data_IF_583890778950
#
_entry.id   IF_583890778950
#
_cell.length_a   1.000
_cell.length_b   1.000
_cell.length_c   1.000
_cell.angle_alpha   90.00
_cell.angle_beta   90.00
_cell.angle_gamma   90.00
#
_symmetry.space_group_name_H-M   'P 1'
#
loop_
_entity.id
_entity.type
_entity.pdbx_description
1 polymer ?
#
# COMPACT_ATOMS: atom_id res chain seq x y z
N UNK A 1 -14.78 -3.45 -9.77
CA UNK A 1 -13.64 -2.96 -11.02
C UNK A 1 -13.32 -1.73 -11.40
N UNK A 2 -12.01 -1.65 -10.85
CA UNK A 2 -11.26 -0.24 -11.61
C UNK A 2 -10.95 -0.92 -12.47
N UNK A 3 -11.69 -0.77 -13.56
CA UNK A 3 -10.84 -0.73 -15.31
C UNK A 3 -10.70 0.78 -15.06
N UNK A 4 -9.10 0.71 -15.18
CA UNK A 4 -8.20 2.04 -15.58
C UNK A 4 -9.35 2.45 -17.04
N UNK A 5 -9.35 3.49 -17.01
CA UNK A 5 -9.64 4.46 -18.00
C UNK A 5 -9.81 3.35 -19.49
N UNK A 6 -8.94 2.89 -20.06
CA UNK A 6 -8.85 2.30 -20.93
C UNK A 6 -9.65 1.01 -20.90
N UNK A 7 -9.66 0.33 -19.58
CA UNK A 7 -10.36 -1.26 -19.93
C UNK A 7 -11.78 -1.17 -20.13
N UNK A 8 -12.26 0.15 -19.82
CA UNK A 8 -13.95 0.60 -20.01
C UNK A 8 -14.07 0.55 -21.40
N UNK A 9 -13.10 0.99 -22.11
CA UNK A 9 -13.62 0.95 -23.42
C UNK A 9 -12.99 -0.37 -24.24
N UNK A 10 -12.02 -1.00 -24.18
CA UNK A 10 -12.26 -2.50 -24.21
C UNK A 10 -13.47 -3.33 -23.75
N UNK A 11 -14.19 -3.58 -23.33
CA UNK A 11 -15.33 -3.91 -22.53
C UNK A 11 -16.33 -3.34 -23.50
N UNK A 12 -16.43 -2.17 -23.79
CA UNK A 12 -17.57 -1.24 -24.66
C UNK A 12 -17.22 -2.03 -25.96
N UNK A 13 -15.92 -1.76 -26.56
CA UNK A 13 -15.35 -2.29 -28.28
C UNK A 13 -16.02 -3.50 -28.18
N UNK A 14 -15.85 -4.81 -26.66
CA UNK A 14 -15.92 -6.39 -26.87
C UNK A 14 -17.39 -6.29 -26.57
N UNK A 15 -18.37 -5.94 -25.93
CA UNK A 15 -19.85 -5.59 -25.64
C UNK A 15 -20.32 -5.37 -26.49
N UNK A 16 -19.80 -4.41 -27.69
CA UNK A 16 -20.81 -3.92 -29.10
C UNK A 16 -21.47 -4.65 -29.51
N UNK A 17 -21.24 -6.02 -30.22
CA UNK A 17 -21.99 -6.88 -30.55
C UNK A 17 -23.23 -7.13 -29.96
N UNK A 18 -22.63 -7.52 -29.35
CA UNK A 18 -23.86 -8.46 -28.25
C UNK A 18 -24.94 -7.49 -27.77
N UNK A 19 -24.76 -5.97 -27.44
CA UNK A 19 -25.49 -5.01 -27.04
C UNK A 19 -26.46 -4.58 -28.75
N UNK A 20 -25.58 -4.63 -29.53
CA UNK A 20 -26.50 -3.96 -30.97
C UNK A 20 -27.05 -5.28 -31.73
N UNK A 21 -26.94 -6.48 -31.10
CA UNK A 21 -27.61 -7.88 -31.42
C UNK A 21 -29.09 -7.13 -30.77
N UNK A 22 -28.70 -7.11 -29.01
CA UNK A 22 -30.00 -7.33 -27.98
C UNK A 22 -30.93 -6.05 -28.69
N UNK A 23 -30.41 -4.71 -29.26
CA UNK A 23 -31.13 -3.83 -29.43
C UNK A 23 -31.86 -3.91 -30.72
N UNK A 24 -31.33 -5.26 -31.75
CA UNK A 24 -32.04 -5.46 -32.68
C UNK A 24 -31.95 -4.77 -34.08
N UNK A 25 -30.60 -4.37 -34.01
CA UNK A 25 -29.87 -3.54 -35.17
C UNK A 25 -29.60 -4.49 -36.03
N UNK A 26 -29.42 -4.14 -37.76
CA UNK A 26 -28.90 -4.88 -38.73
C UNK A 26 -27.73 -4.98 -38.42
N UNK A 27 -26.94 -6.08 -39.48
CA UNK A 27 -25.79 -6.33 -39.04
C UNK A 27 -24.97 -5.46 -39.68
N UNK A 28 -25.23 -4.04 -40.47
CA UNK A 28 -24.09 -3.09 -40.95
C UNK A 28 -24.46 -1.83 -39.90
N UNK A 29 -25.47 -1.70 -39.02
CA UNK A 29 -25.76 -1.02 -37.99
C UNK A 29 -24.59 -1.15 -36.62
N UNK A 30 -24.47 -2.52 -36.37
CA UNK A 30 -23.38 -3.40 -35.50
C UNK A 30 -21.85 -2.77 -36.04
N UNK A 31 -21.89 -2.91 -37.46
CA UNK A 31 -20.44 -2.86 -37.92
C UNK A 31 -20.33 -1.40 -37.57
N UNK A 32 -21.22 -0.11 -38.35
CA UNK A 32 -21.16 0.91 -38.02
C UNK A 32 -20.88 1.30 -36.56
N UNK A 33 -21.16 0.82 -35.31
CA UNK A 33 -21.26 1.11 -34.20
C UNK A 33 -20.04 0.84 -33.89
N UNK A 34 -19.26 -0.19 -34.32
CA UNK A 34 -17.76 -1.12 -33.61
C UNK A 34 -16.70 -0.59 -34.61
N UNK A 35 -16.92 0.25 -35.42
CA UNK A 35 -15.85 1.39 -36.61
C UNK A 35 -15.86 2.47 -35.57
N UNK A 36 -17.14 3.46 -35.22
CA UNK A 36 -17.21 4.56 -34.67
C UNK A 36 -16.50 4.36 -33.69
N UNK A 37 -16.92 3.19 -32.70
CA UNK A 37 -16.08 2.96 -31.22
C UNK A 37 -14.31 3.06 -31.33
N UNK A 38 -14.48 2.00 -32.39
CA UNK A 38 -12.84 1.76 -32.86
C UNK A 38 -12.39 3.22 -33.07
N UNK A 39 -13.06 4.15 -34.22
CA UNK A 39 -12.30 5.44 -34.66
C UNK A 39 -12.14 6.26 -33.14
N UNK A 40 -13.27 6.57 -32.29
CA UNK A 40 -13.38 7.01 -30.95
C UNK A 40 -11.79 6.80 -30.00
N UNK A 41 -12.12 4.96 -30.09
CA UNK A 41 -10.57 4.62 -29.08
C UNK A 41 -8.86 4.76 -29.86
N UNK A 42 -8.94 5.13 -31.24
CA UNK A 42 -7.78 5.70 -31.58
C UNK A 42 -8.10 7.03 -31.24
N UNK A 43 -8.96 8.27 -31.44
CA UNK A 43 -8.61 9.28 -31.54
C UNK A 43 -7.97 9.63 -29.97
N UNK A 44 -8.72 9.14 -29.08
CA UNK A 44 -8.20 8.77 -27.84
C UNK A 44 -6.72 8.64 -27.48
N UNK A 45 -6.16 7.19 -28.16
CA UNK A 45 -4.84 6.77 -28.36
C UNK A 45 -4.14 8.30 -28.78
N UNK A 46 -3.74 9.24 -29.97
CA UNK A 46 -4.16 10.17 -30.72
C UNK A 46 -3.45 11.08 -29.67
N UNK A 47 -5.05 11.31 -28.98
CA UNK A 47 -4.51 12.24 -28.27
C UNK A 47 -3.96 12.20 -26.41
N UNK A 48 -3.76 11.11 -26.21
CA UNK A 48 -2.69 10.60 -25.28
C UNK A 48 -1.56 10.75 -25.54
N UNK A 49 -1.21 10.03 -26.98
CA UNK A 49 0.01 10.52 -27.41
C UNK A 49 0.58 11.77 -27.49
N UNK A 50 -0.51 12.78 -27.48
CA UNK A 50 -0.17 14.88 -27.64
C UNK A 50 -0.23 15.18 -26.08
N UNK A 51 -0.38 13.99 -24.68
CA UNK A 51 -0.34 14.57 -23.46
C UNK A 51 0.98 14.61 -23.04
N UNK A 52 1.92 15.34 -22.87
CA UNK A 52 2.76 15.26 -22.70
C UNK A 52 3.31 15.57 -20.49
N UNK A 53 2.39 14.94 -20.00
CA UNK A 53 2.14 15.13 -18.95
C UNK A 53 3.35 13.96 -18.52
N UNK A 54 3.80 14.79 -17.83
CA UNK A 54 5.05 13.86 -16.76
C UNK A 54 4.64 13.83 -15.33
N UNK A 55 4.88 12.65 -14.47
CA UNK A 55 4.15 12.57 -12.99
C UNK A 55 4.69 11.36 -12.54
N UNK A 56 4.54 10.89 -11.31
CA UNK A 56 4.74 9.91 -10.56
C UNK A 56 3.22 9.37 -10.36
N UNK A 57 2.84 8.43 -10.23
CA UNK A 57 1.50 8.00 -9.62
C UNK A 57 1.51 6.77 -8.80
N UNK A 58 2.05 6.41 -7.15
CA UNK A 58 1.94 5.86 -6.31
C UNK A 58 0.92 4.97 -6.15
N UNK A 59 0.50 3.76 -6.71
CA UNK A 59 -0.97 2.92 -5.88
C UNK A 59 -0.47 2.24 -4.97
N UNK A 60 -1.88 2.69 -4.10
CA UNK A 60 -1.29 2.31 -3.02
C UNK A 60 -2.75 1.04 -2.37
N UNK A 61 -2.89 0.96 -1.01
CA UNK A 61 -4.11 0.56 -0.36
C UNK A 61 -3.76 0.94 1.36
N UNK A 62 -4.94 1.71 1.71
CA UNK A 62 -4.90 1.61 3.47
C UNK A 62 -5.10 0.79 4.45
N UNK A 63 -4.81 0.35 5.31
CA UNK A 63 -3.21 0.83 5.69
C UNK A 63 -1.61 -0.04 5.38
N UNK A 64 -0.91 0.24 4.38
CA UNK A 64 -0.25 -0.87 4.07
C UNK A 64 1.41 -0.15 4.61
N UNK A 65 2.18 -1.02 5.15
CA UNK A 65 3.41 -0.71 5.47
C UNK A 65 4.41 -0.89 4.36
N UNK A 66 3.62 -1.88 3.46
CA UNK A 66 4.96 -1.68 2.08
C UNK A 66 4.64 -0.48 1.45
N UNK A 67 3.65 0.21 1.61
CA UNK A 67 3.47 1.78 0.96
C UNK A 67 4.23 2.77 1.77
N UNK A 68 3.48 2.36 2.79
CA UNK A 68 4.16 3.76 3.87
C UNK A 68 6.23 3.70 3.50
N UNK A 69 6.47 2.72 2.95
CA UNK A 69 8.01 3.35 3.11
C UNK A 69 8.31 3.70 2.09
N UNK A 70 8.04 3.72 0.50
CA UNK A 70 7.53 3.94 -0.03
C UNK A 70 7.30 5.39 -0.20
N UNK A 71 6.15 5.87 0.60
CA UNK A 71 5.48 7.51 0.52
C UNK A 71 6.62 7.73 1.20
N UNK A 72 6.88 7.92 2.47
CA UNK A 72 7.77 8.46 2.87
C UNK A 72 9.61 8.63 2.47
N UNK A 73 9.56 7.72 1.60
CA UNK A 73 10.85 7.55 0.48
C UNK A 73 10.45 9.03 0.23
N UNK A 74 9.35 9.39 -1.06
CA UNK A 74 8.77 10.22 -1.97
C UNK A 74 8.90 11.39 -1.38
N UNK A 75 7.93 11.76 -0.34
CA UNK A 75 7.93 12.77 0.65
C UNK A 75 9.61 13.73 0.82
N UNK A 76 10.66 12.80 1.92
CA UNK A 76 11.73 12.83 2.13
C UNK A 76 12.41 13.53 0.73
N UNK A 77 12.32 12.93 -0.42
CA UNK A 77 13.22 13.35 -1.65
C UNK A 77 12.28 14.93 -2.30
N UNK A 78 11.15 14.97 -1.76
CA UNK A 78 10.57 15.56 -2.21
C UNK A 78 9.65 15.83 -3.80
N UNK A 79 10.01 14.35 -4.06
CA UNK A 79 9.31 14.42 -5.53
C UNK A 79 7.83 14.64 -5.25
N UNK A 80 7.36 14.95 -6.71
CA UNK A 80 5.63 15.31 -6.72
C UNK A 80 4.84 13.79 -7.27
N UNK A 81 4.32 13.03 -6.58
CA UNK A 81 3.16 12.07 -6.99
C UNK A 81 1.76 12.37 -6.54
N UNK A 82 1.48 11.41 -7.70
CA UNK A 82 -0.48 11.63 -7.40
C UNK A 82 -0.66 10.23 -6.46
N UNK A 83 -1.59 9.94 -5.90
CA UNK A 83 -1.86 8.81 -4.99
C UNK A 83 -3.01 8.08 -5.43
N UNK A 84 -3.01 6.56 -6.17
CA UNK A 84 -3.91 5.92 -6.74
C UNK A 84 -4.41 4.95 -5.33
N UNK A 85 -5.66 5.22 -4.56
CA UNK A 85 -5.64 4.92 -3.95
C UNK A 85 -7.01 3.42 -3.72
N UNK A 86 -6.50 1.82 -3.55
CA UNK A 86 -7.58 1.04 -3.85
C UNK A 86 -7.83 0.76 -2.64
N UNK A 87 -8.72 -0.14 -2.67
CA UNK A 87 -9.52 -1.10 -1.60
C UNK A 87 -8.37 -2.24 -0.99
N UNK A 88 -8.23 -2.70 -0.27
CA UNK A 88 -7.07 -3.50 0.41
C UNK A 88 -7.26 -4.76 -0.39
N UNK A 89 -8.55 -5.38 0.25
CA UNK A 89 -9.07 -7.14 0.09
C UNK A 89 -9.24 -6.75 -1.68
N UNK A 90 -9.85 -6.01 -2.35
CA UNK A 90 -10.17 -5.63 -3.68
C UNK A 90 -9.26 -5.70 -4.59
N UNK A 91 -7.86 -5.04 -4.49
CA UNK A 91 -6.49 -4.72 -5.37
C UNK A 91 -6.11 -6.25 -5.39
N UNK A 92 -5.82 -7.00 -3.96
CA UNK A 92 -5.32 -8.13 -4.05
C UNK A 92 -6.02 -9.16 -4.94
N UNK A 93 -7.60 -10.00 -4.28
CA UNK A 93 -7.82 -10.81 -4.72
C UNK A 93 -8.47 -10.69 -6.36
N UNK A 94 -9.36 -9.14 -6.67
CA UNK A 94 -9.56 -9.51 -8.01
C UNK A 94 -9.03 -8.58 -8.92
N UNK A 95 -8.14 -7.42 -8.43
CA UNK A 95 -7.03 -7.12 -9.27
C UNK A 95 -5.68 -7.49 -9.78
N UNK A 96 -5.55 -8.80 -8.54
CA UNK A 96 -3.97 -9.04 -9.22
C UNK A 96 -2.97 -8.43 -8.72
N UNK A 97 -3.09 -7.07 -8.34
CA UNK A 97 -2.37 -5.93 -7.97
C UNK A 97 -1.80 -5.61 -6.73
N UNK A 98 -0.91 -6.62 -6.65
CA UNK A 98 0.24 -6.29 -5.44
C UNK A 98 0.82 -4.89 -5.32
N UNK A 99 0.44 -3.83 -3.98
CA UNK A 99 1.27 -2.73 -3.82
C UNK A 99 1.94 -3.03 -2.77
N UNK A 100 2.77 -1.74 -3.22
CA UNK A 100 2.84 -0.60 -3.59
C UNK A 100 3.39 -0.98 -5.39
N UNK A 101 2.39 -0.30 -5.97
CA UNK A 101 2.91 0.10 -7.42
C UNK A 101 3.92 1.58 -7.68
N UNK A 102 4.50 1.88 -8.29
CA UNK A 102 4.94 3.17 -9.08
C UNK A 102 5.11 3.09 -10.71
N UNK A 103 3.89 4.31 -11.31
CA UNK A 103 3.77 4.28 -12.04
C UNK A 103 4.76 5.74 -12.58
N UNK A 104 5.69 5.48 -13.34
CA UNK A 104 6.37 6.82 -13.97
C UNK A 104 6.23 7.44 -15.53
N UNK A 105 5.10 8.20 -15.30
CA UNK A 105 4.81 9.07 -16.57
C UNK A 105 5.65 9.88 -17.13
N UNK A 106 6.13 10.11 -18.71
CA UNK A 106 6.94 10.61 -19.50
C UNK A 106 6.41 10.53 -20.91
N UNK A 107 5.46 11.43 -21.23
CA UNK A 107 5.07 11.45 -22.40
C UNK A 107 3.74 10.02 -22.55
N UNK A 108 4.11 9.80 -23.68
CA UNK A 108 2.90 8.37 -23.57
C UNK A 108 3.22 7.08 -23.13
N UNK A 109 4.40 7.66 -22.45
CA UNK A 109 5.25 6.06 -21.96
C UNK A 109 4.87 5.99 -20.71
N UNK A 110 4.94 4.96 -19.98
CA UNK A 110 4.53 4.13 -18.54
C UNK A 110 5.20 3.55 -18.13
N UNK A 111 6.28 3.55 -17.27
CA UNK A 111 6.92 2.26 -16.78
C UNK A 111 6.55 2.03 -15.51
N UNK A 112 6.41 0.96 -14.91
CA UNK A 112 5.71 0.32 -14.26
C UNK A 112 6.70 -0.55 -13.18
N UNK A 113 6.83 -0.12 -12.22
CA UNK A 113 7.57 -0.81 -10.81
C UNK A 113 7.00 -1.18 -9.69
N UNK A 114 7.12 -2.58 -9.57
CA UNK A 114 6.07 -3.28 -8.61
C UNK A 114 6.87 -3.73 -7.48
N UNK A 115 5.92 -3.91 -6.31
CA UNK A 115 7.20 -4.80 -4.83
C UNK A 115 8.00 -2.41 -4.43
N UNK A 116 7.79 -3.26 -3.47
CA UNK A 116 8.29 -2.29 -2.01
C UNK A 116 9.95 -1.48 -2.31
N UNK A 117 10.59 -2.73 -2.39
CA UNK A 117 12.09 -2.76 -2.55
C UNK A 117 12.51 -2.06 -3.76
N UNK A 118 12.11 -2.89 -5.02
CA UNK A 118 12.94 -2.53 -5.96
C UNK A 118 12.70 -0.90 -6.20
N UNK A 119 11.24 -0.31 -5.71
CA UNK A 119 10.91 0.99 -5.76
C UNK A 119 11.93 1.99 -5.08
N UNK A 120 12.34 1.40 -3.89
CA UNK A 120 13.40 2.42 -3.57
C UNK A 120 14.36 1.86 -3.89
N UNK A 121 14.78 1.10 -4.72
CA UNK A 121 15.91 0.72 -5.09
C UNK A 121 16.08 2.10 -6.76
N UNK A 122 15.25 1.99 -6.99
CA UNK A 122 14.84 2.78 -8.09
C UNK A 122 14.71 4.39 -7.03
N UNK A 123 14.15 4.69 -6.87
CA UNK A 123 14.13 5.80 -5.57
C UNK A 123 15.45 6.49 -5.85
N UNK A 124 16.57 5.47 -5.04
CA UNK A 124 17.74 5.94 -4.79
C UNK A 124 18.76 6.00 -6.17
N UNK A 125 18.41 5.09 -7.11
CA UNK A 125 19.65 5.36 -8.02
C UNK A 125 19.02 6.33 -8.95
N UNK A 126 18.04 6.87 -8.97
CA UNK A 126 16.58 7.96 -9.72
C UNK A 126 18.01 9.33 -9.19
N UNK A 127 18.21 9.28 -7.93
CA UNK A 127 19.01 10.61 -7.42
C UNK A 127 20.14 11.02 -7.53
N UNK A 128 21.12 9.33 -8.17
CA UNK A 128 22.74 9.82 -8.68
C UNK A 128 23.07 11.37 -9.74
N UNK A 129 23.28 11.49 -9.55
CA UNK A 129 24.18 12.76 -10.18
C UNK A 129 22.88 14.50 -9.96
N UNK A 130 21.94 14.31 -9.32
CA UNK A 130 20.93 15.58 -9.18
C UNK A 130 21.17 16.19 -7.90
N UNK A 131 20.34 17.08 -7.73
CA UNK A 131 20.91 18.06 -6.62
C UNK A 131 20.10 17.37 -5.45
N UNK A 132 19.57 15.74 -5.13
CA UNK A 132 18.83 15.01 -4.07
C UNK A 132 19.99 14.41 -4.23
N UNK A 133 20.80 13.81 -4.00
CA UNK A 133 21.82 13.17 -4.13
C UNK A 133 21.93 12.98 -2.81
N UNK A 134 22.51 13.76 -2.36
CA UNK A 134 22.71 14.07 -0.65
C UNK A 134 21.50 13.65 0.35
N UNK A 135 20.22 13.82 -0.48
CA UNK A 135 19.17 13.39 0.27
C UNK A 135 18.29 11.83 0.22
N UNK A 136 19.23 11.62 -1.18
CA UNK A 136 19.40 10.06 -1.22
C UNK A 136 20.02 9.10 -0.62
N UNK A 137 20.90 9.28 0.31
CA UNK A 137 21.67 8.71 1.09
C UNK A 137 20.87 8.02 2.25
N UNK A 138 19.89 7.91 2.61
CA UNK A 138 19.34 7.49 3.52
C UNK A 138 18.82 6.18 2.83
N UNK A 139 18.52 6.07 1.40
CA UNK A 139 17.91 4.49 0.67
C UNK A 139 19.12 3.66 0.21
N UNK A 140 20.20 4.25 0.66
CA UNK A 140 22.15 3.65 0.29
C UNK A 140 21.26 2.09 0.68
N UNK A 141 21.63 1.46 -0.03
CA UNK A 141 21.50 -0.03 0.32
C UNK A 141 23.19 -0.86 0.72
N UNK A 142 23.57 -0.96 2.10
CA UNK A 142 24.82 -1.72 2.50
C UNK A 142 24.04 -3.14 2.82
N UNK A 143 25.35 -4.21 2.92
CA UNK A 143 24.97 -5.81 3.57
C UNK A 143 24.01 -5.64 4.38
N UNK A 144 24.29 -4.93 5.44
CA UNK A 144 23.53 -5.08 6.69
C UNK A 144 22.31 -4.61 6.51
N UNK A 145 21.80 -3.37 5.79
CA UNK A 145 20.50 -3.00 5.74
C UNK A 145 19.28 -3.80 4.92
N UNK A 146 20.48 -4.23 3.42
CA UNK A 146 19.55 -5.26 2.75
C UNK A 146 19.28 -6.79 3.25
N UNK A 147 19.87 -6.95 4.42
CA UNK A 147 19.76 -8.60 5.03
C UNK A 147 18.65 -7.90 6.13
N UNK A 148 18.62 -6.92 6.80
CA UNK A 148 17.22 -6.41 7.69
C UNK A 148 16.34 -6.26 7.19
N UNK A 149 16.14 -5.74 5.66
CA UNK A 149 15.03 -5.52 5.38
C UNK A 149 14.35 -6.62 4.93
N UNK A 150 15.07 -7.79 4.02
CA UNK A 150 14.17 -9.23 4.13
C UNK A 150 13.96 -9.69 5.22
N UNK A 151 13.82 -9.52 6.19
CA UNK A 151 13.19 -9.75 7.56
C UNK A 151 12.38 -9.20 8.04
N UNK A 152 12.44 -7.88 7.97
CA UNK A 152 11.11 -6.58 7.71
C UNK A 152 10.79 -6.82 6.49
N UNK A 153 10.56 -7.38 5.65
CA UNK A 153 9.94 -7.71 4.58
C UNK A 153 8.50 -9.03 4.89
N UNK A 154 9.82 -10.49 5.61
CA UNK A 154 8.89 -11.30 6.16
C UNK A 154 8.01 -11.15 7.20
N UNK A 155 8.59 -10.12 8.21
CA UNK A 155 7.64 -9.65 9.34
C UNK A 155 6.32 -8.96 9.17
N UNK A 156 6.37 -8.38 7.76
CA UNK A 156 5.13 -7.53 7.04
C UNK A 156 4.10 -8.54 6.81
N UNK A 157 4.17 -9.89 6.41
CA UNK A 157 3.13 -11.31 5.88
C UNK A 157 3.18 -11.73 7.03
N UNK A 158 3.83 -11.60 8.64
CA UNK A 158 3.48 -11.99 9.29
C UNK A 158 2.56 -11.18 10.29
N UNK A 159 2.71 -10.44 9.98
CA UNK A 159 2.19 -9.32 10.65
C UNK A 159 0.65 -9.16 9.82
N UNK A 160 0.05 -9.27 8.97
CA UNK A 160 -0.60 -9.51 8.36
C UNK A 160 -1.34 -10.23 8.86
N UNK A 161 -0.80 -12.60 8.93
CA UNK A 161 -1.52 -12.87 9.51
C UNK A 161 -1.77 -12.77 10.81
N UNK A 162 -1.09 -12.14 11.89
CA UNK A 162 -1.52 -11.66 12.73
C UNK A 162 -3.21 -10.77 13.27
N UNK A 163 -2.63 -9.85 11.92
CA UNK A 163 -3.73 -8.60 11.91
C UNK A 163 -5.25 -9.24 11.75
N UNK A 164 -5.22 -10.34 10.88
CA UNK A 164 -6.52 -10.70 10.04
C UNK A 164 -6.88 -11.60 11.04
N UNK A 165 -6.23 -12.36 11.77
CA UNK A 165 -6.92 -13.44 12.71
C UNK A 165 -6.88 -12.72 14.68
N UNK A 166 -6.44 -11.77 14.51
CA UNK A 166 -6.60 -11.18 16.16
C UNK A 166 -7.64 -9.53 15.89
N UNK A 167 -8.29 -9.39 15.33
CA UNK A 167 -9.40 -8.50 15.04
C UNK A 167 -10.87 -8.83 14.17
N UNK A 168 -11.74 -8.05 14.42
CA UNK A 168 -13.31 -8.31 14.51
C UNK A 168 -13.42 -8.11 12.40
N UNK A 169 -14.26 -8.68 11.97
CA UNK A 169 -15.05 -8.76 10.76
C UNK A 169 -15.23 -7.16 10.40
N UNK A 170 -16.11 -6.66 11.00
CA UNK A 170 -16.22 -5.29 11.19
C UNK A 170 -15.13 -4.25 10.72
N UNK A 171 -13.79 -4.30 11.54
CA UNK A 171 -12.61 -3.72 11.36
C UNK A 171 -11.85 -3.93 10.29
N UNK A 172 -11.82 -5.18 10.10
CA UNK A 172 -11.77 -5.44 8.66
C UNK A 172 -11.92 -5.00 7.61
N UNK A 173 -13.41 -4.68 7.10
CA UNK A 173 -13.76 -3.95 6.66
C UNK A 173 -13.45 -2.41 6.66
N UNK A 174 -13.51 -1.70 7.88
CA UNK A 174 -13.13 -0.21 7.93
C UNK A 174 -11.88 -0.09 7.59
N UNK A 175 -10.89 -0.81 7.96
CA UNK A 175 -9.17 -0.72 7.48
C UNK A 175 -9.35 -0.79 5.94
N UNK A 176 -10.27 -1.60 5.94
CA UNK A 176 -10.05 -2.37 3.93
C UNK A 176 -10.13 -1.01 3.32
N UNK A 177 -10.82 0.05 3.78
CA UNK A 177 -11.62 1.70 3.19
C UNK A 177 -12.31 1.69 2.73
N UNK A 178 -13.86 1.11 3.99
CA UNK A 178 -14.92 1.62 4.28
C UNK A 178 -15.06 2.83 4.31
N UNK A 179 -14.40 3.08 5.16
CA UNK A 179 -14.48 4.38 5.80
C UNK A 179 -13.17 5.76 5.47
N UNK A 180 -12.51 4.95 4.48
CA UNK A 180 -11.39 6.39 3.69
C UNK A 180 -12.32 6.78 2.37
N UNK A 181 -11.70 8.18 2.86
CA UNK A 181 -12.25 9.43 1.65
C UNK A 181 -11.95 8.91 0.30
N UNK A 182 -10.34 9.09 -0.06
CA UNK A 182 -10.02 8.76 -1.10
C UNK A 182 -10.48 7.29 -1.93
N UNK A 183 -11.31 6.42 -1.38
CA UNK A 183 -11.44 5.36 -1.85
C UNK A 183 -12.09 5.28 -2.98
N UNK A 184 -12.72 4.70 -4.02
CA UNK A 184 -13.69 5.26 -4.84
C UNK A 184 -14.82 4.59 -4.50
N UNK A 185 -16.18 5.27 -4.10
CA UNK A 185 -17.45 5.18 -3.59
C UNK A 185 -17.82 3.40 -4.61
N UNK A 186 -17.74 3.44 -5.13
CA UNK A 186 -18.25 2.01 -5.38
C UNK A 186 -17.21 0.85 -5.56
N UNK A 187 -16.20 0.93 -4.92
CA UNK A 187 -15.03 0.07 -4.33
C UNK A 187 -15.95 -0.20 -3.03
N UNK A 188 -16.66 0.39 -2.40
CA UNK A 188 -17.03 0.46 -0.51
C UNK A 188 -18.17 -0.71 -1.01
N UNK A 189 -18.71 -0.38 -1.89
CA UNK A 189 -20.37 -0.94 -2.12
C UNK A 189 -19.67 -2.49 -2.48
N UNK A 190 -19.16 -2.64 -3.67
CA UNK A 190 -19.19 -3.98 -4.07
C UNK A 190 -18.12 -4.70 -3.45
N UNK A 191 -17.39 -4.40 -2.10
CA UNK A 191 -16.32 -4.95 -0.75
C UNK A 191 -17.65 -5.58 0.18
N UNK A 192 -18.21 -4.71 0.60
CA UNK A 192 -19.57 -4.96 1.53
C UNK A 192 -20.36 -5.97 0.95
N UNK A 193 -20.56 -5.94 -0.47
CA UNK A 193 -21.30 -7.15 -0.78
C UNK A 193 -20.62 -8.43 -0.96
N UNK A 194 -19.25 -8.12 -1.54
CA UNK A 194 -18.30 -9.81 -1.65
C UNK A 194 -17.90 -10.12 -0.34
N UNK A 195 -17.92 -9.44 1.04
CA UNK A 195 -17.17 -9.23 2.07
C UNK A 195 -17.37 -11.01 2.24
N UNK A 196 -18.31 -11.65 2.56
CA UNK A 196 -18.59 -13.08 2.95
C UNK A 196 -17.75 -13.85 1.75
N UNK A 197 -17.32 -13.44 0.47
CA UNK A 197 -16.43 -14.52 -0.27
C UNK A 197 -14.91 -14.28 0.12
N UNK A 198 -15.00 -12.69 0.26
CA UNK A 198 -13.53 -12.61 0.45
C UNK A 198 -12.70 -12.67 2.00
N UNK A 199 -13.81 -12.90 3.03
CA UNK A 199 -13.27 -13.39 4.53
C UNK A 199 -13.15 -14.69 4.35
N UNK A 200 -13.61 -15.82 3.41
CA UNK A 200 -12.94 -16.82 3.26
C UNK A 200 -11.78 -16.95 2.27
N UNK A 201 -11.42 -16.21 1.47
CA UNK A 201 -10.42 -15.75 1.15
C UNK A 201 -9.34 -15.84 2.07
N UNK A 202 -9.29 -14.72 2.47
CA UNK A 202 -8.83 -14.08 3.42
C UNK A 202 -8.03 -15.07 5.04
N UNK A 203 -9.12 -15.81 5.01
CA UNK A 203 -8.63 -17.23 6.04
C UNK A 203 -7.82 -17.98 5.51
N UNK A 204 -7.76 -18.71 3.71
CA UNK A 204 -7.08 -19.26 3.69
C UNK A 204 -5.49 -19.00 2.97
N UNK A 205 -5.31 -17.50 2.76
CA UNK A 205 -4.46 -16.93 2.79
C UNK A 205 -3.80 -16.53 3.89
N UNK A 206 -4.12 -16.14 5.25
CA UNK A 206 -3.51 -15.75 6.12
C UNK A 206 -4.04 -17.01 7.25
N UNK A 207 -3.56 -18.20 7.47
CA UNK A 207 -4.53 -18.99 8.08
C UNK A 207 -3.93 -18.95 9.55
N UNK A 208 -4.82 -19.47 10.77
CA UNK A 208 -4.36 -19.19 12.42
C UNK A 208 -3.72 -20.20 12.70
N UNK A 209 -3.61 -21.01 11.77
CA UNK A 209 -2.80 -21.77 12.65
C UNK A 209 -1.30 -21.41 12.15
N UNK A 210 -0.74 -20.22 11.53
CA UNK A 210 0.57 -19.61 11.41
C UNK A 210 0.92 -18.42 12.78
N UNK A 211 -0.30 -18.07 13.17
CA UNK A 211 0.00 -17.67 14.48
C UNK A 211 0.57 -17.36 15.07
N UNK A 212 1.10 -18.66 15.99
CA UNK A 212 2.06 -18.39 17.15
C UNK A 212 3.18 -18.72 16.34
N UNK A 213 3.72 -19.26 15.32
CA UNK A 213 4.60 -18.77 14.39
C UNK A 213 5.19 -17.36 13.91
N UNK A 214 4.14 -16.56 13.80
CA UNK A 214 4.49 -15.19 12.86
C UNK A 214 4.30 -14.30 14.52
N UNK A 215 3.75 -14.81 15.39
CA UNK A 215 3.98 -13.74 16.88
C UNK A 215 5.47 -14.41 17.02
N UNK A 216 6.05 -15.25 17.35
CA UNK A 216 7.68 -15.53 17.74
C UNK A 216 8.35 -14.93 16.55
N UNK A 217 8.12 -14.81 15.49
CA UNK A 217 8.86 -14.39 14.85
C UNK A 217 8.85 -12.47 14.86
N UNK A 218 7.68 -12.11 14.89
CA UNK A 218 7.65 -10.77 15.21
C UNK A 218 8.29 -10.18 16.45
N UNK A 219 8.15 -10.85 17.43
CA UNK A 219 8.32 -10.82 18.25
C UNK A 219 10.42 -10.72 18.76
N UNK A 220 10.84 -11.63 17.95
CA UNK A 220 11.99 -11.82 17.63
C UNK A 220 12.92 -10.78 17.16
N UNK A 221 11.85 -10.33 16.04
CA UNK A 221 12.95 -8.81 15.28
C UNK A 221 12.72 -7.54 16.68
N UNK A 222 11.79 -7.24 17.07
CA UNK A 222 11.02 -6.26 18.11
C UNK A 222 12.66 -6.43 19.09
N UNK A 223 12.39 -7.59 19.76
CA UNK A 223 13.77 -7.75 21.03
C UNK A 223 15.13 -7.67 20.39
N UNK A 224 15.23 -7.58 19.23
CA UNK A 224 16.56 -7.75 18.68
C UNK A 224 16.72 -5.99 17.96
N UNK A 225 15.71 -5.24 17.72
CA UNK A 225 15.64 -4.09 17.81
C UNK A 225 15.98 -3.03 18.97
N UNK A 226 14.57 -3.59 19.71
CA UNK A 226 14.79 -2.80 21.31
C UNK A 226 16.81 -3.18 21.58
N UNK A 227 17.22 -3.99 21.59
CA UNK A 227 18.75 -4.46 22.11
C UNK A 227 19.27 -3.47 21.77
N UNK A 228 18.76 -3.08 20.04
CA UNK A 228 20.44 -2.71 19.29
C UNK A 228 20.08 -0.98 19.75
N UNK A 229 19.02 -0.61 19.74
CA UNK A 229 18.29 0.78 19.95
C UNK A 229 18.80 0.82 21.62
N UNK A 230 19.10 0.19 22.63
CA UNK A 230 19.78 0.05 24.10
C UNK A 230 21.58 0.79 23.50
N UNK A 231 21.51 2.77 23.92
CA UNK A 231 22.31 3.45 23.51
C UNK A 231 22.87 3.90 21.91
N UNK A 232 22.00 3.29 21.33
CA UNK A 232 21.63 4.05 19.63
C UNK A 232 21.03 4.70 19.22
N UNK A 233 20.94 5.42 18.45
CA UNK A 233 19.58 6.85 17.98
C UNK A 233 19.02 5.88 16.60
N UNK A 234 19.95 5.04 15.87
CA UNK A 234 19.50 4.34 14.78
C UNK A 234 19.53 2.91 14.62
N UNK A 235 19.47 2.58 13.84
CA UNK A 235 19.34 0.67 13.87
C UNK A 235 21.00 0.50 13.18
N UNK A 236 21.09 1.22 12.12
CA UNK A 236 22.66 1.24 11.49
C UNK A 236 23.03 2.54 11.15
N UNK A 237 24.69 2.19 11.69
CA UNK A 237 25.60 3.60 10.99
C UNK A 237 24.95 4.58 11.95
N UNK A 238 25.31 5.49 11.50
CA UNK A 238 25.45 7.36 12.36
C UNK A 238 24.13 7.83 11.97
N UNK A 239 23.37 7.42 10.80
CA UNK A 239 22.27 8.08 10.34
C UNK A 239 21.28 7.09 10.42
N UNK A 240 19.95 7.64 10.30
CA UNK A 240 18.55 6.81 9.70
C UNK A 240 18.70 6.31 7.99
N UNK A 241 18.03 5.29 8.17
CA UNK A 241 18.55 4.84 6.87
C UNK A 241 16.76 4.54 6.34
N UNK A 242 16.83 3.37 5.42
CA UNK A 242 15.32 3.12 5.03
C UNK A 242 14.48 1.98 5.41
N UNK A 243 15.99 1.22 6.35
CA UNK A 243 14.93 0.22 7.23
C UNK A 243 14.90 0.71 8.61
N UNK A 244 15.24 1.99 9.14
CA UNK A 244 14.92 2.89 10.22
C UNK A 244 12.68 3.09 9.98
N UNK A 245 12.90 3.44 8.58
CA UNK A 245 11.32 4.14 8.18
C UNK A 245 10.60 3.03 8.38
N UNK A 246 11.42 1.88 7.57
CA UNK A 246 10.16 0.61 7.49
C UNK A 246 9.69 0.14 8.80
N UNK A 247 10.82 -0.11 9.55
CA UNK A 247 10.41 -0.71 10.87
C UNK A 247 9.23 0.57 11.72
N UNK A 248 9.40 1.61 11.50
CA UNK A 248 8.96 2.55 11.91
C UNK A 248 7.16 2.61 11.33
N UNK A 249 7.08 2.32 10.04
CA UNK A 249 5.69 2.09 9.50
C UNK A 249 5.12 0.90 10.03
N UNK A 250 5.77 -0.16 10.27
CA UNK A 250 5.67 -1.38 11.12
C UNK A 250 5.07 -1.20 12.20
N UNK A 251 5.85 -0.52 13.23
CA UNK A 251 5.19 0.18 14.60
C UNK A 251 4.45 0.82 14.79
N UNK A 252 4.42 1.66 13.87
CA UNK A 252 3.06 3.03 13.90
C UNK A 252 1.79 2.38 13.64
N UNK A 253 1.54 1.07 13.41
CA UNK A 253 0.42 0.13 13.37
C UNK A 253 0.06 -0.54 14.65
N UNK A 254 1.30 -1.25 14.94
CA UNK A 254 1.08 -1.99 16.42
C UNK A 254 1.12 -0.60 17.87
N UNK A 255 1.90 0.22 18.31
CA UNK A 255 1.77 1.04 18.92
C UNK A 255 1.07 2.29 19.01
N UNK A 256 0.59 2.82 17.67
CA UNK A 256 0.23 4.12 17.25
C UNK A 256 -1.39 3.51 17.37
N UNK A 257 -1.66 2.75 17.36
CA UNK A 257 -3.44 2.07 17.46
C UNK A 257 -3.82 3.03 18.72
N UNK A 258 -5.02 3.77 18.83
CA UNK A 258 -5.88 4.05 19.63
C UNK A 258 -6.38 3.54 20.36
N UNK A 259 -6.38 3.75 21.79
CA UNK A 259 -6.68 2.76 22.87
C UNK A 259 -7.82 2.02 22.90
N UNK A 260 -9.01 3.43 22.71
CA UNK A 260 -10.60 2.57 21.96
C UNK A 260 -10.40 1.94 20.81
N UNK A 261 -9.76 1.85 20.08
CA UNK A 261 -9.48 0.41 18.73
C UNK A 261 -9.52 -0.52 19.07
N UNK A 262 -8.14 -0.42 20.46
CA UNK A 262 -7.61 -1.85 20.79
C UNK A 262 -8.55 -2.78 22.07
N UNK A 263 -9.15 -1.63 22.80
CA UNK A 263 -10.17 -2.01 23.10
C UNK A 263 -11.35 -2.89 22.69
N UNK A 264 -11.81 -2.37 21.74
CA UNK A 264 -13.41 -2.44 21.36
C UNK A 264 -12.60 -3.86 19.95
N UNK A 265 -11.69 -3.82 19.32
CA UNK A 265 -11.49 -4.61 17.94
C UNK A 265 -10.45 -5.92 18.13
N UNK A 266 -10.19 -5.65 19.04
CA UNK A 266 -9.03 -7.18 19.60
C UNK A 266 -9.71 -8.27 19.99
N UNK A 267 -9.36 -9.26 19.67
CA UNK A 267 -9.95 -10.27 20.45
C UNK A 267 -9.26 -10.32 22.17
N UNK A 268 -10.45 -10.74 22.81
CA UNK A 268 -9.69 -10.70 24.16
C UNK A 268 -8.57 -11.56 24.55
N UNK A 269 -8.21 -12.38 23.89
CA UNK A 269 -6.60 -13.34 24.25
C UNK A 269 -5.65 -12.76 23.34
N UNK A 270 -6.06 -11.67 22.46
CA UNK A 270 -4.49 -11.16 21.66
C UNK A 270 -4.28 -9.75 22.13
N UNK A 271 -4.88 -8.89 22.93
CA UNK A 271 -4.90 -7.62 23.50
C UNK A 271 -2.87 -7.75 24.24
N UNK A 272 -2.25 -8.95 24.87
CA UNK A 272 -1.30 -8.99 25.51
C UNK A 272 -0.10 -8.51 24.03
N UNK A 273 -0.18 -8.83 23.03
CA UNK A 273 0.60 -8.45 21.93
C UNK A 273 1.06 -6.94 21.66
N UNK A 274 0.01 -6.28 22.38
CA UNK A 274 0.19 -4.50 22.16
C UNK A 274 1.60 -4.04 23.29
N UNK A 275 2.79 -3.46 21.95
CA UNK A 275 3.99 -3.77 22.19
C UNK A 275 4.12 -2.38 23.53
N UNK A 276 3.43 -1.44 24.07
CA UNK A 276 3.00 -0.40 24.88
C UNK A 276 3.60 -0.03 25.73
N UNK A 277 4.33 -1.57 26.43
CA UNK A 277 5.14 -1.30 27.91
C UNK A 277 6.10 -2.09 27.68
N UNK A 278 6.74 -2.84 26.96
CA UNK A 278 7.36 -3.84 26.53
C UNK A 278 8.91 -3.35 25.87
N UNK A 279 9.05 -2.39 25.41
CA UNK A 279 9.95 -1.60 24.32
C UNK A 279 10.32 -0.01 24.80
N UNK A 280 10.54 0.71 25.43
CA UNK A 280 10.99 2.03 25.95
C UNK A 280 11.98 2.41 25.13
N UNK A 281 13.12 1.81 24.54
CA UNK A 281 13.63 2.14 23.53
C UNK A 281 12.98 2.65 22.11
N UNK A 282 12.36 1.32 21.52
CA UNK A 282 11.46 1.73 20.63
C UNK A 282 10.27 2.53 20.70
N UNK A 283 9.91 2.86 21.67
CA UNK A 283 9.18 3.59 21.95
C UNK A 283 9.66 5.23 21.62
N UNK A 284 10.80 5.40 22.82
CA UNK A 284 11.54 7.22 22.47
C UNK A 284 12.34 6.96 21.12
N UNK A 285 12.47 5.84 19.91
CA UNK A 285 12.92 5.78 19.07
C UNK A 285 11.67 6.44 17.89
N UNK A 286 10.63 5.73 17.83
CA UNK A 286 9.57 6.44 17.14
C UNK A 286 8.96 8.08 17.82
N UNK A 287 8.82 8.50 18.62
CA UNK A 287 8.84 9.87 19.11
C UNK A 287 10.16 10.38 18.39
N UNK A 288 10.96 10.33 18.33
CA UNK A 288 12.40 11.28 17.74
C UNK A 288 11.89 11.23 16.37
N UNK A 289 11.79 9.73 15.85
CA UNK A 289 11.30 10.06 14.44
C UNK A 289 10.60 10.53 13.82
N UNK A 290 9.38 10.63 14.70
CA UNK A 290 8.01 11.63 14.44
C UNK A 290 8.37 13.18 14.69
N UNK A 291 8.99 13.48 15.30
CA UNK A 291 9.33 14.84 16.00
C UNK A 291 10.54 15.16 14.48
N UNK A 292 10.97 14.36 14.02
CA UNK A 292 12.28 14.22 13.05
C UNK A 292 11.36 14.63 11.67
N UNK A 293 10.80 13.81 11.67
CA UNK A 293 9.53 13.64 10.09
C UNK A 293 7.89 13.30 10.80
N UNK A 294 7.47 14.37 10.67
CA UNK A 294 6.17 14.45 11.31
C UNK A 294 5.14 13.52 10.26
N UNK A 295 5.33 13.30 8.64
CA UNK A 295 4.77 12.96 7.92
C UNK A 295 4.91 11.63 8.05
N UNK A 296 5.79 10.84 8.61
CA UNK A 296 5.98 9.11 8.79
C UNK A 296 4.70 8.71 9.33
N UNK A 297 4.12 9.18 10.38
CA UNK A 297 3.02 9.10 11.01
C UNK A 297 2.02 9.51 10.58
N UNK A 298 1.97 10.57 10.05
CA UNK A 298 0.88 11.78 9.95
C UNK A 298 -0.28 10.71 9.22
N UNK A 299 0.25 9.59 7.97
CA UNK A 299 -0.75 9.50 7.74
C UNK A 299 -1.57 8.11 8.00
N UNK A 300 -0.57 7.31 8.73
CA UNK A 300 -1.12 6.36 9.97
C UNK A 300 -2.04 7.20 10.89
N UNK A 301 -2.07 8.11 11.51
CA UNK A 301 -2.51 9.13 12.47
C UNK A 301 -3.91 9.94 12.22
N UNK A 302 -4.06 10.17 10.75
CA UNK A 302 -4.85 10.52 9.58
C UNK A 302 -5.40 9.43 9.51
N UNK A 303 -5.57 8.20 9.13
CA UNK A 303 -6.02 7.36 9.01
C UNK A 303 -6.86 6.82 10.04
N UNK A 304 -6.56 6.38 11.26
CA UNK A 304 -7.22 6.11 12.32
C UNK A 304 -7.83 7.26 12.54
N UNK A 305 -8.18 8.61 12.85
CA UNK A 305 -9.25 9.37 12.71
C UNK A 305 -10.10 9.56 11.68
N UNK A 306 -9.56 8.96 10.21
CA UNK A 306 -10.90 8.76 9.37
C UNK A 306 -11.67 7.53 9.61
N UNK A 307 -11.13 6.58 10.53
CA UNK A 307 -11.98 5.10 11.01
C UNK A 307 -12.92 5.84 12.19
N UNK A 308 -13.60 7.03 12.10
CA UNK A 308 -14.42 7.06 12.72
C UNK A 308 -15.45 7.38 12.49
N UNK A 309 -15.52 6.78 11.52
CA UNK A 309 -17.31 6.73 11.01
C UNK A 309 -17.77 5.49 11.99
#
# INVERSE_FOLDING_TARGET
MSFGKSARWSFLLISAPLVTSLLGLPVLGGLAVSVALGFLSWLRVMRTLKNRDSGMILCSIPPSHFVEKVRFSMDILGLKYEEETDMSLLGIFFSGRPVPVLKIKKGPFVSVMYNSVDILRYLWASQHGTQNEEKAKFLTPTLETLEFEKRLDVMGTKMQILFYNMIDADFIKDIGGRCVHHVPEWQKYFHTLAYPVLSRMVKKVFPAAKVPESKAYIQEILDEAEKTLEGRKFLFGDAWTYVDIQLAAFCACLFVLPEEFARRRFNAVDKPFLPKTGYPGMCEYQKELRKSYPLVTAYTSQFYRELRC
#
